data_IF_237662835493
#
_entry.id   IF_237662835493
#
_cell.length_a   1.000
_cell.length_b   1.000
_cell.length_c   1.000
_cell.angle_alpha   90.00
_cell.angle_beta   90.00
_cell.angle_gamma   90.00
#
_symmetry.space_group_name_H-M   'P 1'
#
loop_
_entity.id
_entity.type
_entity.pdbx_description
1 polymer ?
#
# COMPACT_ATOMS: atom_id res chain seq x y z
N UNK A 1 6.43 9.86 -52.41
CA UNK A 1 7.05 11.41 -52.54
C UNK A 1 8.46 11.01 -52.41
N UNK A 2 9.52 11.14 -53.57
CA UNK A 2 10.76 11.47 -53.18
C UNK A 2 11.49 12.36 -52.29
N UNK A 3 12.10 11.95 -51.16
CA UNK A 3 12.45 12.95 -49.91
C UNK A 3 13.83 13.63 -50.85
N UNK A 4 14.39 13.48 -52.03
CA UNK A 4 14.80 14.40 -52.32
C UNK A 4 14.54 15.80 -53.20
N UNK A 5 13.65 15.69 -53.07
CA UNK A 5 13.26 17.17 -53.26
C UNK A 5 12.75 18.60 -52.21
N UNK A 6 13.80 18.07 -50.60
CA UNK A 6 12.68 18.43 -49.70
C UNK A 6 13.56 19.44 -49.53
N UNK A 7 13.73 20.93 -49.28
CA UNK A 7 15.19 21.99 -49.30
C UNK A 7 15.93 21.62 -47.97
N UNK A 8 16.98 21.75 -48.25
CA UNK A 8 17.73 21.78 -46.93
C UNK A 8 16.96 22.39 -45.57
N UNK A 9 16.45 23.18 -45.91
CA UNK A 9 15.51 23.89 -44.56
C UNK A 9 14.65 23.23 -43.89
N UNK A 10 14.32 22.56 -44.99
CA UNK A 10 12.82 21.39 -44.76
C UNK A 10 13.63 20.70 -43.83
N UNK A 11 14.91 19.90 -43.85
CA UNK A 11 15.44 18.72 -43.42
C UNK A 11 15.62 19.47 -42.28
N UNK A 12 16.33 20.53 -42.17
CA UNK A 12 16.61 21.14 -41.14
C UNK A 12 15.77 20.85 -39.82
N UNK A 13 14.25 21.11 -40.52
CA UNK A 13 13.49 21.15 -38.99
C UNK A 13 12.96 19.99 -38.83
N UNK A 14 12.44 18.79 -40.02
CA UNK A 14 12.77 17.58 -39.49
C UNK A 14 13.19 16.73 -38.32
N UNK A 15 14.88 17.23 -38.75
CA UNK A 15 15.99 16.48 -37.68
C UNK A 15 15.85 17.09 -36.42
N UNK A 16 15.34 18.52 -35.82
CA UNK A 16 15.13 19.02 -34.81
C UNK A 16 14.15 18.84 -33.70
N UNK A 17 13.61 17.44 -33.71
CA UNK A 17 12.27 17.03 -32.49
C UNK A 17 13.17 17.55 -31.17
N UNK A 18 12.78 18.23 -30.50
CA UNK A 18 13.11 18.45 -29.43
C UNK A 18 13.68 17.18 -28.35
N UNK A 19 14.54 17.33 -28.27
CA UNK A 19 14.87 16.43 -27.19
C UNK A 19 14.13 16.24 -25.79
N UNK A 20 13.44 15.65 -25.48
CA UNK A 20 12.94 16.14 -23.94
C UNK A 20 13.67 15.86 -22.98
N UNK A 21 14.25 16.78 -22.04
CA UNK A 21 14.86 16.39 -21.37
C UNK A 21 14.09 15.66 -20.09
N UNK A 22 14.31 14.93 -19.17
CA UNK A 22 14.00 13.73 -18.26
C UNK A 22 14.16 15.16 -16.95
N UNK A 23 13.06 14.84 -15.94
CA UNK A 23 13.11 15.48 -15.40
C UNK A 23 13.64 14.70 -13.92
N UNK A 24 14.86 15.29 -13.66
CA UNK A 24 15.67 14.38 -12.58
C UNK A 24 14.64 14.40 -11.43
N UNK A 25 13.92 15.22 -10.45
CA UNK A 25 13.68 15.42 -9.56
C UNK A 25 12.21 14.98 -9.50
N UNK A 26 11.18 14.33 -10.54
CA UNK A 26 10.49 13.54 -11.26
C UNK A 26 11.16 12.07 -10.81
N UNK A 27 12.09 11.53 -10.94
CA UNK A 27 12.64 10.63 -10.92
C UNK A 27 13.04 10.08 -9.57
N UNK A 28 13.64 11.17 -9.28
CA UNK A 28 14.18 10.83 -7.60
C UNK A 28 13.12 11.04 -6.64
N UNK A 29 12.00 11.51 -6.61
CA UNK A 29 10.56 11.61 -6.36
C UNK A 29 10.19 10.09 -6.45
N UNK A 30 9.81 9.59 -7.69
CA UNK A 30 9.51 8.54 -7.58
C UNK A 30 10.15 6.95 -7.12
N UNK A 31 11.93 7.38 -7.08
CA UNK A 31 12.24 6.16 -6.58
C UNK A 31 12.23 6.38 -5.15
N UNK A 32 11.95 7.40 -4.46
CA UNK A 32 11.87 7.19 -3.10
C UNK A 32 10.24 6.55 -2.54
N UNK A 33 9.36 6.92 -3.22
CA UNK A 33 8.00 6.70 -3.16
C UNK A 33 7.64 4.99 -3.13
N UNK A 34 8.66 4.42 -4.51
CA UNK A 34 8.82 3.44 -4.61
C UNK A 34 9.94 2.64 -3.34
N UNK A 35 10.56 2.90 -2.99
CA UNK A 35 11.66 2.42 -1.86
C UNK A 35 10.43 2.47 -0.45
N UNK A 36 9.79 3.39 -0.15
CA UNK A 36 8.84 3.61 1.17
C UNK A 36 7.63 2.58 0.65
N UNK A 37 6.60 2.23 -0.95
CA UNK A 37 6.15 1.28 -0.93
C UNK A 37 6.63 -0.34 -0.73
N UNK A 38 7.50 -0.20 -0.47
CA UNK A 38 8.42 -1.51 -0.45
C UNK A 38 8.40 -1.63 0.69
N UNK A 39 8.69 -0.79 1.65
CA UNK A 39 8.83 -0.46 3.38
C UNK A 39 7.54 -0.95 3.88
N UNK A 40 6.84 -0.62 3.43
CA UNK A 40 5.36 -0.86 3.77
C UNK A 40 4.74 -2.47 3.86
N UNK A 41 4.99 -2.80 2.91
CA UNK A 41 4.99 -4.01 2.02
C UNK A 41 5.95 -5.21 3.43
N UNK A 42 7.22 -5.02 3.38
CA UNK A 42 8.26 -5.29 4.56
C UNK A 42 7.75 -5.49 5.61
N UNK A 43 6.97 -4.40 6.42
CA UNK A 43 6.63 -4.17 8.00
C UNK A 43 5.46 -4.82 7.64
N UNK A 44 4.18 -4.86 6.81
CA UNK A 44 3.32 -5.67 6.58
C UNK A 44 3.39 -7.21 6.53
N UNK A 45 4.24 -7.38 6.49
CA UNK A 45 4.80 -9.24 6.35
C UNK A 45 5.55 -9.41 7.62
N UNK A 46 6.36 -8.62 8.02
CA UNK A 46 7.27 -8.98 9.32
C UNK A 46 6.69 -8.43 10.11
N UNK A 47 6.34 -7.57 10.72
CA UNK A 47 6.00 -6.52 11.96
C UNK A 47 4.82 -7.73 12.36
N UNK A 48 4.15 -7.21 13.81
CA UNK A 48 2.81 -7.87 14.19
C UNK A 48 1.73 -6.65 13.65
N UNK A 49 0.94 -7.80 12.85
CA UNK A 49 -0.20 -7.11 12.40
C UNK A 49 -1.26 -6.02 13.61
N UNK A 50 -1.16 -7.61 15.07
CA UNK A 50 -2.10 -6.90 16.57
C UNK A 50 -1.41 -7.63 17.01
N UNK A 51 -1.46 -7.52 18.66
CA UNK A 51 -1.25 -8.19 19.60
C UNK A 51 -2.52 -8.63 20.46
N UNK A 52 -2.46 -9.71 20.41
CA UNK A 52 -3.62 -10.46 21.54
C UNK A 52 -3.60 -10.34 23.37
N UNK A 53 -3.77 -9.59 23.80
CA UNK A 53 -3.39 -9.82 25.66
C UNK A 53 -3.72 -11.30 26.13
N UNK A 54 -5.36 -11.87 25.46
CA UNK A 54 -5.53 -13.42 25.62
C UNK A 54 -4.83 -14.76 25.60
N UNK A 55 -3.61 -14.43 24.01
CA UNK A 55 -3.10 -15.13 24.11
C UNK A 55 -1.65 -15.13 24.68
N UNK A 56 -1.01 -13.88 24.76
CA UNK A 56 -0.25 -13.19 25.60
C UNK A 56 1.03 -12.98 24.11
N UNK A 57 -0.01 -13.03 22.80
CA UNK A 57 1.32 -13.31 21.84
C UNK A 57 1.13 -12.02 20.70
N UNK A 58 1.97 -11.97 20.10
CA UNK A 58 2.19 -10.62 18.97
C UNK A 58 1.86 -11.48 17.94
N UNK A 59 1.10 -11.32 16.94
CA UNK A 59 0.32 -12.08 15.82
C UNK A 59 1.10 -11.69 14.15
N UNK A 60 1.86 -11.94 13.77
CA UNK A 60 1.98 -11.34 12.49
C UNK A 60 1.77 -12.41 11.28
N UNK A 61 1.30 -11.41 9.93
CA UNK A 61 1.35 -12.63 9.15
C UNK A 61 1.22 -14.06 8.73
N UNK A 62 2.40 -14.70 9.21
CA UNK A 62 2.85 -15.94 9.25
C UNK A 62 1.84 -16.80 10.07
N UNK A 63 1.58 -16.38 11.37
CA UNK A 63 1.19 -16.62 12.53
C UNK A 63 -0.63 -16.45 12.52
N UNK A 64 -0.79 -15.38 11.53
CA UNK A 64 -2.21 -15.26 11.43
C UNK A 64 -3.02 -16.87 11.30
N UNK A 65 -2.63 -17.15 10.35
CA UNK A 65 -2.99 -18.71 9.46
C UNK A 65 -3.30 -19.99 11.00
N UNK A 66 -2.36 -19.87 11.53
CA UNK A 66 -2.41 -20.36 12.70
C UNK A 66 -3.17 -20.02 13.59
N UNK A 67 -3.12 -19.18 14.15
CA UNK A 67 -4.35 -18.41 15.09
C UNK A 67 -5.57 -18.58 14.71
N UNK A 68 -5.90 -18.69 13.43
CA UNK A 68 -7.60 -18.82 13.40
C UNK A 68 -7.72 -20.28 13.42
N UNK A 69 -6.82 -21.10 13.63
CA UNK A 69 -6.83 -22.73 13.09
C UNK A 69 -7.08 -23.26 15.01
N UNK A 70 -6.26 -22.40 15.69
CA UNK A 70 -6.14 -22.65 17.43
C UNK A 70 -7.17 -22.00 17.90
N UNK A 71 -7.96 -20.98 17.30
CA UNK A 71 -9.12 -20.09 18.12
C UNK A 71 -10.62 -21.57 17.76
N UNK A 72 -10.57 -22.14 16.64
CA UNK A 72 -11.86 -22.98 16.38
C UNK A 72 -11.42 -24.48 17.12
N UNK A 73 -10.16 -24.94 17.56
CA UNK A 73 -10.31 -26.37 18.05
C UNK A 73 -10.36 -25.88 19.75
N UNK A 74 -10.25 -24.99 20.19
CA UNK A 74 -10.43 -24.55 21.10
C UNK A 74 -12.21 -24.61 21.96
N UNK A 75 -12.94 -24.44 21.22
CA UNK A 75 -14.49 -25.03 21.20
C UNK A 75 -15.18 -24.07 22.41
N UNK A 76 -14.31 -22.70 22.70
CA UNK A 76 -14.91 -22.06 24.15
C UNK A 76 -15.92 -21.10 23.93
N UNK A 77 -15.82 -20.70 22.66
CA UNK A 77 -16.67 -19.75 21.83
C UNK A 77 -17.17 -19.77 20.71
N UNK A 78 -18.30 -19.19 20.50
CA UNK A 78 -18.60 -19.36 19.06
C UNK A 78 -18.23 -18.43 18.25
N UNK A 79 -17.12 -18.76 17.54
CA UNK A 79 -16.44 -18.19 17.04
C UNK A 79 -16.61 -17.91 15.23
N UNK A 80 -17.76 -18.60 14.77
CA UNK A 80 -18.34 -18.13 13.29
C UNK A 80 -18.06 -16.81 12.89
N UNK A 81 -18.74 -16.12 13.64
CA UNK A 81 -18.29 -14.51 13.30
C UNK A 81 -17.19 -13.97 12.71
N UNK A 82 -16.31 -14.16 14.07
CA UNK A 82 -14.73 -14.37 14.41
C UNK A 82 -14.15 -14.58 12.66
N UNK A 83 -14.08 -15.81 12.65
CA UNK A 83 -13.65 -16.82 11.56
C UNK A 83 -13.91 -15.82 10.59
N UNK A 84 -15.20 -15.71 10.00
CA UNK A 84 -15.16 -14.93 8.88
C UNK A 84 -14.36 -13.69 8.64
N UNK A 85 -14.54 -12.59 9.56
CA UNK A 85 -13.73 -11.86 10.25
C UNK A 85 -12.27 -11.45 10.14
N UNK A 86 -11.75 -12.14 10.10
CA UNK A 86 -10.31 -13.06 10.37
C UNK A 86 -9.82 -13.25 8.79
N UNK A 87 -10.48 -13.91 8.19
CA UNK A 87 -10.85 -14.34 6.65
C UNK A 87 -10.87 -13.23 6.12
N UNK A 88 -11.83 -12.26 6.22
CA UNK A 88 -11.68 -10.98 5.07
C UNK A 88 -10.67 -10.03 5.93
N UNK A 89 -10.31 -10.15 6.48
CA UNK A 89 -8.38 -9.74 7.04
C UNK A 89 -7.50 -10.31 6.19
N UNK A 90 -7.78 -11.60 6.10
CA UNK A 90 -6.41 -11.91 5.24
C UNK A 90 -6.66 -11.73 4.05
N UNK A 91 -7.36 -11.42 3.19
CA UNK A 91 -7.87 -11.53 2.01
C UNK A 91 -7.21 -10.29 1.58
N UNK A 92 -7.51 -9.12 2.60
CA UNK A 92 -7.29 -7.64 2.80
C UNK A 92 -5.73 -7.62 2.66
N UNK A 93 -5.30 -8.56 3.34
CA UNK A 93 -3.72 -8.20 3.45
C UNK A 93 -3.12 -8.49 2.34
N UNK A 94 -3.37 -9.64 1.97
CA UNK A 94 -2.97 -10.24 0.36
C UNK A 94 -3.38 -9.40 -1.32
N UNK A 95 -4.71 -8.69 -0.66
CA UNK A 95 -4.85 -7.91 -2.01
C UNK A 95 -3.99 -6.35 -1.66
N UNK A 96 -3.62 -6.19 -0.36
CA UNK A 96 -2.60 -5.18 -0.25
C UNK A 96 -0.97 -5.42 -0.65
N UNK A 97 -0.17 -6.49 -0.84
CA UNK A 97 0.55 -7.19 -1.18
C UNK A 97 0.73 -7.51 -2.61
N UNK A 98 -0.40 -7.95 -3.09
CA UNK A 98 -0.43 -7.56 -4.68
C UNK A 98 -0.89 -6.28 -5.26
N UNK A 99 -1.41 -5.36 -4.96
CA UNK A 99 -1.31 -3.73 -5.32
C UNK A 99 0.24 -3.33 -4.63
N UNK A 100 1.27 -3.28 -3.79
CA UNK A 100 2.39 -3.19 -3.85
C UNK A 100 3.05 -3.75 -4.86
N UNK A 101 2.91 -4.75 -5.18
CA UNK A 101 3.88 -5.68 -6.47
C UNK A 101 3.04 -4.69 -7.67
N UNK A 102 1.76 -4.43 -7.91
CA UNK A 102 1.19 -3.75 -8.96
C UNK A 102 2.14 -2.50 -9.26
N UNK A 103 2.62 -1.81 -7.89
CA UNK A 103 2.52 -0.15 -7.61
C UNK A 103 4.03 -0.09 -8.07
N UNK A 104 5.14 -1.06 -7.34
CA UNK A 104 6.34 -1.12 -7.49
C UNK A 104 6.87 -1.22 -9.53
N UNK A 105 5.42 -2.27 -9.90
CA UNK A 105 6.19 -2.32 -11.47
C UNK A 105 5.61 -1.24 -11.85
N UNK A 106 4.54 -0.47 -11.81
CA UNK A 106 4.39 0.50 -12.35
C UNK A 106 5.18 2.01 -12.22
N UNK A 107 5.82 2.25 -10.73
CA UNK A 107 7.07 2.83 -10.21
C UNK A 107 8.15 2.24 -11.52
N UNK A 108 8.75 1.56 -11.77
CA UNK A 108 9.85 1.08 -12.54
C UNK A 108 9.69 1.27 -13.73
N UNK A 109 8.32 0.63 -14.26
CA UNK A 109 8.15 1.75 -15.95
C UNK A 109 7.67 3.01 -15.92
N UNK A 110 7.56 3.92 -15.37
CA UNK A 110 7.60 5.07 -14.78
C UNK A 110 9.34 5.83 -15.06
N UNK A 111 9.66 5.08 -14.10
CA UNK A 111 11.40 5.42 -14.30
C UNK A 111 11.98 5.18 -15.65
N UNK A 112 11.80 4.12 -15.79
CA UNK A 112 12.01 3.86 -17.63
C UNK A 112 11.63 4.57 -18.70
N UNK A 113 10.11 4.53 -18.95
CA UNK A 113 9.68 5.20 -19.94
C UNK A 113 9.31 7.00 -19.57
N UNK A 114 9.22 7.24 -18.48
CA UNK A 114 8.82 8.83 -17.94
C UNK A 114 7.49 9.16 -18.72
N UNK A 115 6.53 8.55 -19.07
CA UNK A 115 5.21 8.91 -19.53
C UNK A 115 4.66 9.37 -18.44
N UNK A 116 3.74 10.66 -18.84
CA UNK A 116 2.77 11.22 -18.07
C UNK A 116 1.46 10.62 -17.61
N UNK A 117 1.35 9.52 -18.59
CA UNK A 117 0.33 8.58 -18.15
C UNK A 117 0.35 7.35 -17.22
N UNK A 118 1.62 6.76 -17.44
CA UNK A 118 2.19 5.97 -16.31
C UNK A 118 2.14 6.87 -14.78
N UNK A 119 2.60 7.75 -14.65
CA UNK A 119 2.76 8.57 -13.68
C UNK A 119 1.40 8.80 -12.86
N UNK A 120 0.21 9.02 -13.67
CA UNK A 120 -1.19 9.04 -13.32
C UNK A 120 -1.56 7.85 -12.62
N UNK A 121 -1.46 6.60 -13.45
CA UNK A 121 -1.57 5.42 -13.28
C UNK A 121 -1.14 4.99 -11.88
N UNK A 122 0.52 5.27 -11.58
CA UNK A 122 0.82 5.03 -10.79
C UNK A 122 0.16 5.64 -9.33
N UNK A 123 -0.17 6.93 -8.99
CA UNK A 123 -0.74 7.44 -8.25
C UNK A 123 -2.05 7.06 -7.80
N UNK A 124 -3.37 6.65 -9.12
CA UNK A 124 -4.41 6.08 -8.71
C UNK A 124 -3.99 5.01 -7.58
N UNK A 125 -3.22 4.00 -8.76
CA UNK A 125 -2.98 2.50 -7.46
C UNK A 125 -2.49 3.25 -6.40
N UNK A 126 -1.46 3.63 -6.46
CA UNK A 126 -0.80 4.17 -4.91
C UNK A 126 -2.06 4.95 -3.83
N UNK A 127 -2.73 5.31 -4.41
CA UNK A 127 -3.65 5.58 -3.23
C UNK A 127 -4.76 4.29 -2.76
N UNK A 128 -5.26 3.69 -4.14
CA UNK A 128 -5.16 1.91 -3.28
C UNK A 128 -4.61 1.39 -2.62
N UNK A 129 -3.52 1.66 -2.62
CA UNK A 129 -2.28 0.59 -1.86
C UNK A 129 -2.59 1.48 -0.38
N UNK A 130 -2.68 2.85 -0.18
CA UNK A 130 -2.69 3.72 1.20
C UNK A 130 -3.93 3.09 1.60
N UNK A 131 -5.46 3.04 0.79
CA UNK A 131 -6.63 2.90 1.59
C UNK A 131 -6.64 1.43 2.35
N UNK A 132 -6.05 0.64 1.62
CA UNK A 132 -5.91 -0.79 2.36
C UNK A 132 -5.58 -0.79 4.02
N UNK A 133 -4.48 -0.47 4.28
CA UNK A 133 -3.87 -0.16 5.85
C UNK A 133 -5.24 0.44 6.78
N UNK A 134 -5.49 1.38 5.90
CA UNK A 134 -6.70 2.33 7.05
C UNK A 134 -8.27 1.49 6.61
N UNK A 135 -8.59 0.92 6.06
CA UNK A 135 -9.57 -0.17 6.22
C UNK A 135 -9.33 -1.30 7.17
N UNK A 136 -7.54 -2.03 7.11
CA UNK A 136 -7.53 -3.07 7.78
C UNK A 136 -7.82 -2.58 9.52
N UNK A 137 -7.25 -0.89 9.53
CA UNK A 137 -7.58 -0.50 10.95
C UNK A 137 -8.91 -0.89 11.48
N UNK A 138 -9.78 -0.15 10.67
CA UNK A 138 -11.40 0.03 10.90
C UNK A 138 -11.81 -2.17 11.27
N UNK A 139 -11.66 -2.81 10.41
CA UNK A 139 -11.63 -3.99 10.39
C UNK A 139 -10.89 -4.64 12.15
N UNK A 140 -9.75 -4.32 12.13
CA UNK A 140 -9.45 -4.89 13.65
C UNK A 140 -9.95 -4.60 14.18
N UNK A 141 -10.22 -2.91 14.81
CA UNK A 141 -11.09 -2.09 15.77
C UNK A 141 -12.41 -3.17 15.66
N UNK A 142 -13.34 -3.22 14.69
CA UNK A 142 -14.02 -4.05 14.82
C UNK A 142 -14.12 -5.49 15.06
N UNK A 143 -13.30 -6.28 14.87
CA UNK A 143 -12.86 -7.53 15.27
C UNK A 143 -12.94 -7.51 16.85
N UNK A 144 -11.91 -6.50 17.08
CA UNK A 144 -12.00 -6.67 18.83
C UNK A 144 -13.16 -6.58 19.50
N UNK A 145 -13.80 -5.54 18.94
CA UNK A 145 -15.23 -4.85 19.69
C UNK A 145 -16.73 -6.38 19.85
N UNK A 146 -16.43 -6.85 18.84
CA UNK A 146 -17.27 -8.70 18.40
C UNK A 146 -16.63 -9.32 19.34
N UNK A 147 -14.72 -9.61 19.85
CA UNK A 147 -14.48 -10.27 20.66
C UNK A 147 -14.57 -9.89 22.03
N UNK A 148 -14.74 -8.73 22.21
CA UNK A 148 -14.76 -8.15 23.65
C UNK A 148 -16.80 -8.63 23.95
N UNK A 149 -17.40 -8.61 23.05
CA UNK A 149 -19.03 -8.76 23.28
C UNK A 149 -19.29 -10.43 23.05
N UNK A 150 -18.77 -11.04 22.55
CA UNK A 150 -18.40 -12.61 22.76
C UNK A 150 -17.91 -12.81 24.55
N UNK A 151 -17.05 -12.30 24.57
CA UNK A 151 -16.48 -12.28 25.73
C UNK A 151 -17.73 -12.21 27.59
N UNK A 152 -18.46 -11.26 26.91
CA UNK A 152 -19.22 -10.51 28.11
C UNK A 152 -19.78 -11.19 28.95
N UNK A 153 -20.29 -12.55 29.03
CA UNK A 153 -20.89 -13.68 29.37
C UNK A 153 -19.51 -13.73 30.89
N UNK A 154 -18.20 -13.85 30.44
CA UNK A 154 -17.51 -13.83 31.08
C UNK A 154 -16.42 -13.25 32.21
N UNK A 155 -16.71 -11.75 31.60
CA UNK A 155 -16.29 -10.40 32.18
C UNK A 155 -16.83 -10.57 34.06
N UNK A 156 -17.85 -11.11 34.23
CA UNK A 156 -18.32 -11.22 35.81
C UNK A 156 -16.95 -12.32 36.52
N UNK A 157 -16.38 -13.28 35.89
CA UNK A 157 -15.08 -14.13 36.29
C UNK A 157 -13.76 -13.23 35.99
N UNK A 158 -13.37 -12.54 35.36
CA UNK A 158 -12.39 -12.39 34.56
C UNK A 158 -12.46 -10.53 34.43
N UNK A 159 -13.26 -9.78 35.31
CA UNK A 159 -13.24 -8.54 35.50
C UNK A 159 -13.52 -8.02 33.94
N UNK A 160 -13.62 -6.16 33.95
CA UNK A 160 -14.23 -5.44 32.87
C UNK A 160 -12.67 -5.67 32.11
N UNK A 161 -12.85 -6.55 30.59
CA UNK A 161 -12.17 -6.60 29.56
C UNK A 161 -12.46 -5.20 28.72
N UNK A 162 -11.44 -4.35 28.43
CA UNK A 162 -11.81 -3.39 27.45
C UNK A 162 -11.59 -4.30 25.74
N UNK A 163 -11.94 -3.58 25.09
CA UNK A 163 -12.07 -4.58 23.04
C UNK A 163 -10.06 -4.14 22.80
N UNK A 164 -9.53 -2.98 23.09
CA UNK A 164 -8.43 -2.47 23.16
C UNK A 164 -7.61 -3.03 23.78
N UNK A 165 -7.64 -4.09 25.02
CA UNK A 165 -7.02 -4.56 25.52
C UNK A 165 -6.97 -5.99 25.10
N UNK A 166 -8.03 -6.37 24.41
CA UNK A 166 -8.03 -8.02 23.85
C UNK A 166 -7.27 -7.97 22.65
N UNK A 167 -7.31 -7.27 21.91
CA UNK A 167 -6.43 -6.63 20.37
C UNK A 167 -6.15 -5.52 20.23
N UNK A 168 -4.93 -5.05 20.72
CA UNK A 168 -3.92 -4.30 20.17
C UNK A 168 -3.69 -3.74 19.16
N UNK A 169 -3.89 -2.42 18.27
CA UNK A 169 -3.22 -2.32 17.14
C UNK A 169 -1.71 -2.36 16.87
N UNK A 170 -1.21 -2.72 16.17
CA UNK A 170 0.35 -2.95 16.35
C UNK A 170 1.48 -2.34 15.45
N UNK A 171 2.17 -1.86 15.22
CA UNK A 171 3.35 -1.18 14.44
C UNK A 171 3.06 -1.63 12.84
N UNK A 172 2.87 -2.90 12.54
CA UNK A 172 2.86 -2.73 10.90
C UNK A 172 1.28 -2.19 10.48
N UNK A 173 0.63 -1.99 10.72
CA UNK A 173 -0.60 -1.44 10.19
C UNK A 173 -0.35 0.21 9.98
N UNK A 174 0.24 1.27 11.31
CA UNK A 174 0.70 2.02 11.43
C UNK A 174 2.20 2.55 10.42
N UNK A 175 2.86 2.04 10.59
CA UNK A 175 3.83 1.96 9.31
C UNK A 175 3.49 2.19 8.08
N UNK A 176 2.87 0.96 7.83
CA UNK A 176 1.69 0.89 6.41
C UNK A 176 1.37 1.83 5.88
N UNK A 177 0.81 2.57 7.05
CA UNK A 177 -0.09 4.10 6.61
C UNK A 177 0.62 4.92 6.30
N UNK A 178 1.75 5.56 7.16
CA UNK A 178 2.40 6.13 6.99
C UNK A 178 3.74 6.09 6.09
N UNK A 179 3.93 5.00 5.96
CA UNK A 179 5.12 5.26 4.41
C UNK A 179 4.28 4.97 2.91
N UNK A 180 2.65 4.53 3.08
CA UNK A 180 2.01 4.66 1.65
C UNK A 180 1.36 6.07 1.80
N UNK A 181 1.40 6.48 2.60
CA UNK A 181 0.73 7.88 2.97
C UNK A 181 1.81 9.08 2.26
N UNK A 182 3.14 8.71 2.54
CA UNK A 182 4.10 9.52 2.32
C UNK A 182 4.56 9.01 0.74
N UNK A 183 4.42 7.58 -0.04
CA UNK A 183 4.73 7.62 -1.12
C UNK A 183 3.76 7.82 -2.24
N UNK A 184 2.27 8.06 -1.44
CA UNK A 184 1.25 8.52 -2.36
C UNK A 184 1.16 10.26 -2.61
N UNK A 185 1.94 11.07 -1.42
CA UNK A 185 1.65 12.07 -1.64
C UNK A 185 2.87 12.39 -2.62
N UNK A 186 4.38 12.01 -2.65
CA UNK A 186 5.52 12.06 -3.44
C UNK A 186 4.79 11.58 -5.07
N UNK A 187 4.42 10.46 -5.18
CA UNK A 187 3.61 9.94 -6.48
C UNK A 187 2.80 11.44 -6.89
N UNK A 188 2.15 12.25 -6.63
CA UNK A 188 1.75 13.30 -6.93
C UNK A 188 2.44 14.05 -6.91
N UNK A 189 2.92 14.47 -6.19
CA UNK A 189 4.17 15.93 -6.47
C UNK A 189 4.64 15.44 -7.75
N UNK A 190 5.22 14.20 -7.56
CA UNK A 190 5.87 13.71 -9.20
C UNK A 190 5.21 14.39 -10.21
N UNK A 191 3.76 14.32 -10.18
CA UNK A 191 3.03 14.85 -11.82
C UNK A 191 3.53 16.00 -11.68
N UNK A 192 3.52 16.66 -11.14
CA UNK A 192 3.52 18.73 -11.40
C UNK A 192 4.78 18.93 -11.91
N UNK A 193 6.02 17.76 -11.92
CA UNK A 193 6.96 17.86 -12.70
C UNK A 193 7.13 17.27 -13.71
N UNK A 194 6.60 18.56 -14.96
CA UNK A 194 6.61 17.85 -16.40
C UNK A 194 7.52 18.02 -17.02
N UNK A 195 8.52 17.06 -17.99
CA UNK A 195 8.89 17.33 -18.67
C UNK A 195 8.73 18.58 -19.73
N UNK A 196 10.28 19.39 -19.24
CA UNK A 196 10.57 20.66 -20.01
C UNK A 196 10.48 20.05 -21.31
N UNK A 197 9.65 21.05 -22.46
CA UNK A 197 9.88 21.03 -23.78
C UNK A 197 11.69 22.17 -24.18
N UNK A 198 12.78 22.14 -24.67
CA UNK A 198 13.40 23.26 -24.39
C UNK A 198 13.01 23.55 -25.17
N UNK A 199 12.80 24.75 -25.81
CA UNK A 199 12.17 25.70 -26.72
C UNK A 199 13.41 26.33 -27.04
N UNK A 200 14.01 25.98 -28.43
CA UNK A 200 15.09 26.78 -29.28
C UNK A 200 14.20 28.16 -28.88
N UNK A 201 15.24 29.17 -27.76
CA UNK A 201 15.71 30.34 -27.74
C UNK A 201 16.32 30.64 -29.66
N UNK A 202 15.63 31.19 -30.70
CA UNK A 202 15.98 31.58 -31.28
C UNK A 202 16.73 32.72 -31.19
#
# INVERSE_FOLDING_TARGET
MNQSTLSDAQKIYYTRQPKKRRSWVSFILTLIAMVLTAMAAYSMYRDPLFTSSFLNQAVNYHQFQHFTQQLGNQGLIDVSNFEEELSRLLSMINIFFVLCCVNITLAILTLVFNRTLLKILNFIVSLGVLLIPVILLFIIRDAATQLASALEPLQALVGNIEATSLLAESNAVHNAIIYTGIAAFLYLISLFFRNRKIGTRL
#
